data_IF_001742642727
#
_entry.id   IF_001742642727
#
_cell.length_a   1.000
_cell.length_b   1.000
_cell.length_c   1.000
_cell.angle_alpha   90.00
_cell.angle_beta   90.00
_cell.angle_gamma   90.00
#
_symmetry.space_group_name_H-M   'P 1'
#
loop_
_entity.id
_entity.type
_entity.pdbx_description
1 polymer ?
#
# COMPACT_ATOMS: atom_id res chain seq x y z
N UNK A 1 6.61 24.99 44.33
CA UNK A 1 7.83 23.89 43.79
C UNK A 1 7.51 23.19 42.33
N UNK A 2 8.12 23.29 41.46
CA UNK A 2 7.70 23.18 40.23
C UNK A 2 7.91 21.50 40.11
N UNK A 3 6.86 21.11 39.67
CA UNK A 3 7.06 19.20 39.41
C UNK A 3 7.82 19.21 37.81
N UNK A 4 9.24 18.59 38.23
CA UNK A 4 10.07 17.89 37.49
C UNK A 4 9.69 16.16 36.96
N UNK A 5 8.72 16.45 36.77
CA UNK A 5 8.53 14.35 36.12
C UNK A 5 7.81 14.38 34.63
N UNK A 6 8.70 14.78 33.94
CA UNK A 6 8.34 14.43 32.54
C UNK A 6 9.14 13.82 31.32
N UNK A 7 10.33 13.74 32.15
CA UNK A 7 11.93 13.09 31.36
C UNK A 7 11.93 11.76 31.29
N UNK A 8 11.36 11.47 32.62
CA UNK A 8 11.68 9.93 32.43
C UNK A 8 10.83 8.57 31.66
N UNK A 9 9.60 9.24 31.19
CA UNK A 9 8.50 8.08 30.23
C UNK A 9 9.12 7.80 29.24
N UNK A 10 9.70 8.65 28.43
CA UNK A 10 10.27 9.12 27.13
C UNK A 10 11.82 7.83 27.01
N UNK A 11 12.51 8.24 27.99
CA UNK A 11 13.67 7.43 28.30
C UNK A 11 13.71 5.99 28.47
N UNK A 12 12.99 5.02 29.15
CA UNK A 12 11.92 4.46 29.87
C UNK A 12 11.24 3.23 28.49
N UNK A 13 11.03 3.82 27.31
CA UNK A 13 10.35 3.47 26.37
C UNK A 13 11.64 3.09 25.15
N UNK A 14 12.68 4.19 25.03
CA UNK A 14 13.68 3.78 24.70
C UNK A 14 14.74 2.59 25.17
N UNK A 15 14.77 2.52 26.10
CA UNK A 15 15.45 0.86 26.24
C UNK A 15 14.88 -0.05 26.37
N UNK A 16 13.39 -0.06 26.16
CA UNK A 16 12.99 -1.54 26.14
C UNK A 16 12.93 -2.09 24.86
N UNK A 17 13.08 -1.15 23.60
CA UNK A 17 13.10 -1.81 22.00
C UNK A 17 14.68 -2.04 21.61
N UNK A 18 15.89 -1.56 22.38
CA UNK A 18 16.88 -2.26 22.05
C UNK A 18 17.37 -3.64 23.00
N UNK A 19 16.54 -4.40 23.42
CA UNK A 19 16.29 -5.49 24.30
C UNK A 19 15.85 -6.70 23.64
N UNK A 20 15.14 -6.36 22.69
CA UNK A 20 14.67 -7.66 21.42
C UNK A 20 15.33 -7.67 20.28
N UNK A 21 16.50 -7.23 20.04
CA UNK A 21 17.28 -7.58 18.97
C UNK A 21 18.63 -8.26 19.22
N UNK A 22 18.95 -8.76 19.97
CA UNK A 22 19.67 -10.21 20.01
C UNK A 22 19.32 -11.58 20.94
N UNK A 23 18.26 -12.10 19.79
CA UNK A 23 18.30 -13.82 19.80
C UNK A 23 18.55 -14.28 18.62
N UNK A 24 20.03 -15.23 18.53
CA UNK A 24 20.56 -16.09 17.70
C UNK A 24 20.22 -17.29 17.24
N UNK A 25 20.12 -17.77 15.85
CA UNK A 25 19.60 -18.21 14.75
C UNK A 25 19.65 -19.67 15.40
N UNK A 26 18.80 -19.94 15.09
CA UNK A 26 18.73 -21.76 15.24
C UNK A 26 18.38 -22.45 13.95
N UNK A 27 19.30 -23.83 13.70
CA UNK A 27 19.54 -24.18 12.43
C UNK A 27 18.42 -24.54 11.78
N UNK A 28 18.77 -24.39 10.44
CA UNK A 28 17.41 -25.02 9.43
C UNK A 28 17.19 -26.77 9.29
N UNK A 29 16.37 -27.34 9.27
CA UNK A 29 16.27 -28.46 8.50
C UNK A 29 16.40 -28.57 7.18
N UNK A 30 17.31 -29.61 6.75
CA UNK A 30 17.86 -29.47 4.62
C UNK A 30 16.15 -29.85 4.50
N UNK A 31 16.10 -29.13 3.43
CA UNK A 31 14.52 -29.72 2.66
C UNK A 31 15.15 -30.40 1.28
N UNK A 32 14.88 -31.98 0.67
CA UNK A 32 14.77 -32.73 0.30
C UNK A 32 14.40 -32.10 -1.12
N UNK A 33 14.99 -32.28 -2.13
CA UNK A 33 14.62 -31.92 -3.88
C UNK A 33 13.42 -32.73 -4.07
N UNK A 34 12.73 -31.81 -4.99
CA UNK A 34 11.50 -32.64 -5.71
C UNK A 34 12.13 -33.16 -7.26
N UNK A 35 11.68 -34.19 -7.58
CA UNK A 35 12.13 -34.72 -8.88
C UNK A 35 10.92 -33.95 -9.97
N UNK A 36 11.73 -34.03 -11.13
CA UNK A 36 11.01 -33.42 -12.28
C UNK A 36 10.37 -34.50 -13.03
N UNK A 37 8.48 -34.38 -13.83
CA UNK A 37 8.26 -35.07 -14.13
C UNK A 37 6.57 -34.04 -14.75
N UNK A 38 6.33 -34.60 -16.06
CA UNK A 38 6.20 -33.66 -17.32
C UNK A 38 5.11 -33.15 -17.96
N UNK A 39 5.10 -32.51 -18.62
CA UNK A 39 4.87 -31.72 -20.11
C UNK A 39 3.60 -31.21 -19.96
N UNK A 40 3.50 -30.18 -20.69
CA UNK A 40 2.14 -29.45 -21.37
C UNK A 40 1.18 -30.46 -22.06
N UNK A 41 -0.07 -30.24 -22.04
CA UNK A 41 -1.36 -30.50 -22.65
C UNK A 41 -1.85 -29.41 -23.43
N UNK A 42 -1.94 -29.02 -24.01
CA UNK A 42 -2.46 -28.05 -25.09
C UNK A 42 -4.27 -28.18 -25.41
N UNK A 43 -4.98 -27.69 -24.57
CA UNK A 43 -6.74 -27.82 -24.76
C UNK A 43 -6.86 -26.67 -26.14
N UNK A 44 -7.54 -27.93 -27.18
CA UNK A 44 -8.18 -27.77 -28.14
C UNK A 44 -9.35 -26.64 -28.44
N UNK A 45 -9.25 -25.28 -29.05
CA UNK A 45 -10.35 -24.77 -29.67
C UNK A 45 -11.64 -25.04 -29.95
N UNK A 46 -12.86 -25.25 -29.33
CA UNK A 46 -14.17 -25.20 -29.33
C UNK A 46 -14.83 -24.34 -28.93
N UNK A 47 -16.16 -23.42 -29.94
CA UNK A 47 -16.60 -22.71 -31.01
C UNK A 47 -17.27 -21.67 -30.12
N UNK A 48 -17.34 -20.59 -30.53
CA UNK A 48 -18.62 -19.58 -30.95
C UNK A 48 -19.83 -19.53 -30.53
N UNK A 49 -20.39 -19.24 -29.74
CA UNK A 49 -22.33 -18.93 -29.73
C UNK A 49 -22.73 -17.90 -28.94
N UNK A 50 -23.22 -17.17 -29.56
CA UNK A 50 -24.14 -16.19 -29.80
C UNK A 50 -24.26 -15.04 -28.34
N UNK A 51 -24.34 -14.29 -29.28
CA UNK A 51 -24.25 -12.80 -28.08
C UNK A 51 -26.00 -12.75 -27.83
N UNK A 52 -25.76 -11.88 -26.08
CA UNK A 52 -27.18 -11.11 -26.34
C UNK A 52 -27.36 -10.06 -26.14
N UNK A 53 -28.12 -9.07 -26.81
CA UNK A 53 -28.33 -7.68 -26.87
C UNK A 53 -28.71 -7.11 -25.41
N UNK A 54 -28.05 -6.19 -25.07
CA UNK A 54 -28.75 -5.18 -24.54
C UNK A 54 -29.34 -4.23 -24.49
N UNK A 55 -30.41 -3.82 -23.40
CA UNK A 55 -31.46 -3.41 -24.01
C UNK A 55 -31.02 -1.64 -22.83
N UNK A 56 -31.49 -0.33 -23.28
CA UNK A 56 -30.75 1.03 -22.70
C UNK A 56 -31.01 1.11 -21.39
N UNK A 57 -30.07 1.55 -20.94
CA UNK A 57 -29.93 1.89 -19.53
C UNK A 57 -29.53 3.46 -19.30
N UNK A 58 -30.29 4.08 -19.04
CA UNK A 58 -30.32 5.59 -18.59
C UNK A 58 -29.36 5.92 -17.74
N UNK A 59 -28.87 7.37 -18.66
CA UNK A 59 -28.32 8.52 -18.21
C UNK A 59 -28.17 8.72 -16.91
N UNK A 60 -26.10 8.47 -16.48
CA UNK A 60 -25.68 9.29 -15.37
C UNK A 60 -24.21 9.89 -15.93
N UNK A 61 -24.60 11.28 -15.74
CA UNK A 61 -23.60 12.16 -16.21
C UNK A 61 -21.79 11.51 -15.98
N UNK A 62 -21.44 10.70 -17.35
CA UNK A 62 -20.47 10.67 -17.10
C UNK A 62 -18.89 11.54 -17.36
N UNK A 63 -18.23 11.42 -15.76
CA UNK A 63 -17.16 12.09 -16.25
C UNK A 63 -16.15 12.12 -16.51
N UNK A 64 -15.17 12.66 -17.85
CA UNK A 64 -14.48 12.08 -18.39
C UNK A 64 -13.20 11.12 -18.23
N UNK A 65 -13.58 9.46 -18.22
CA UNK A 65 -12.55 8.33 -18.25
C UNK A 65 -11.82 8.39 -19.28
N UNK A 66 -10.95 9.39 -19.00
CA UNK A 66 -9.50 9.04 -19.89
C UNK A 66 -8.84 7.98 -18.88
N UNK A 67 -8.34 7.05 -19.69
CA UNK A 67 -7.60 5.92 -18.57
C UNK A 67 -6.37 6.59 -18.53
N UNK A 68 -5.93 7.45 -18.08
CA UNK A 68 -4.96 8.15 -17.21
C UNK A 68 -4.22 7.23 -16.01
N UNK A 69 -2.85 6.06 -16.56
CA UNK A 69 -2.44 5.38 -15.62
C UNK A 69 -2.26 5.87 -14.45
N UNK A 70 -3.30 5.94 -13.49
CA UNK A 70 -3.23 6.72 -12.43
C UNK A 70 -1.83 6.27 -11.71
N UNK A 71 -1.13 7.28 -11.33
CA UNK A 71 0.08 7.21 -10.71
C UNK A 71 -0.57 7.46 -8.44
N UNK A 72 -1.17 6.55 -8.72
CA UNK A 72 -2.07 6.64 -7.42
C UNK A 72 -2.38 5.38 -6.27
N UNK A 73 -1.55 4.95 -5.34
CA UNK A 73 -1.77 4.00 -4.52
C UNK A 73 -2.60 4.02 -3.84
N UNK A 74 -4.23 3.47 -3.44
CA UNK A 74 -4.89 3.56 -2.64
C UNK A 74 -4.39 2.51 -1.91
N UNK A 75 -4.18 3.31 -0.27
CA UNK A 75 -4.05 2.20 1.26
C UNK A 75 -5.40 1.25 1.68
N UNK A 76 -5.82 0.27 1.47
CA UNK A 76 -7.26 -0.21 2.32
C UNK A 76 -6.81 -1.02 3.07
N UNK A 77 -7.30 -2.75 2.81
CA UNK A 77 -7.12 -3.64 4.12
C UNK A 77 -5.86 -4.81 3.75
N UNK A 78 -6.02 -4.66 2.48
CA UNK A 78 -4.63 -5.85 2.14
C UNK A 78 -3.00 -6.04 2.81
N UNK A 79 -2.36 -6.78 3.19
CA UNK A 79 -1.16 -6.36 3.20
C UNK A 79 -0.54 -5.75 2.99
N UNK A 80 0.79 -5.02 4.20
CA UNK A 80 1.48 -3.81 3.74
C UNK A 80 2.19 -4.27 2.53
N UNK A 81 3.11 -5.56 2.21
CA UNK A 81 3.54 -5.63 1.50
C UNK A 81 2.77 -5.37 -0.05
N UNK A 82 1.72 -5.34 0.23
CA UNK A 82 1.07 -5.33 -1.99
C UNK A 82 1.03 -4.23 -2.02
N UNK A 83 1.13 -3.29 -1.01
CA UNK A 83 1.02 -2.05 -1.45
C UNK A 83 2.17 -1.40 -1.53
N UNK A 84 4.03 -2.05 -1.21
CA UNK A 84 4.99 -1.66 -1.75
C UNK A 84 5.53 -2.18 -2.34
N UNK A 85 4.80 -3.54 -3.12
CA UNK A 85 5.31 -3.99 -4.28
C UNK A 85 4.56 -3.22 -5.30
N UNK A 86 3.41 -2.90 -5.28
CA UNK A 86 2.44 -2.15 -6.72
C UNK A 86 3.34 -0.70 -6.14
N UNK A 87 3.49 -0.07 -5.46
CA UNK A 87 4.24 1.26 -5.16
C UNK A 87 5.99 1.54 -6.47
N UNK A 88 6.41 0.00 -6.23
CA UNK A 88 8.00 -0.13 -6.60
C UNK A 88 7.81 -0.39 -7.99
N UNK A 89 6.39 -1.42 -8.26
CA UNK A 89 6.42 -1.53 -9.01
C UNK A 89 6.04 -0.44 -10.60
N UNK A 90 5.10 0.62 -9.72
CA UNK A 90 4.77 2.36 -10.52
C UNK A 90 5.90 2.69 -10.15
N UNK A 91 6.49 2.73 -9.37
CA UNK A 91 7.97 3.51 -9.67
C UNK A 91 9.37 3.35 -10.80
N UNK A 92 9.15 1.82 -11.27
CA UNK A 92 9.96 1.56 -12.41
C UNK A 92 9.76 2.01 -13.34
N UNK A 93 8.60 2.85 -13.79
CA UNK A 93 8.15 3.46 -15.02
C UNK A 93 7.81 4.91 -14.76
N UNK A 94 7.68 5.34 -13.67
CA UNK A 94 7.06 6.76 -13.14
C UNK A 94 7.87 7.53 -12.48
N UNK A 95 8.43 8.39 -12.08
CA UNK A 95 9.30 9.52 -11.72
C UNK A 95 8.47 9.77 -10.31
N UNK A 96 7.24 9.41 -9.79
CA UNK A 96 6.47 9.95 -8.94
C UNK A 96 5.63 9.23 -8.96
N UNK A 97 5.16 8.74 -7.42
CA UNK A 97 3.76 7.78 -7.47
C UNK A 97 3.35 8.39 -5.75
N UNK A 98 1.72 8.63 -5.96
CA UNK A 98 1.29 9.38 -4.90
C UNK A 98 0.36 8.04 -3.98
N UNK A 99 1.15 7.65 -2.86
CA UNK A 99 0.35 7.10 -1.96
C UNK A 99 -1.14 7.51 -1.34
N UNK A 100 -2.06 7.01 -1.26
CA UNK A 100 -2.99 7.63 -0.72
C UNK A 100 -4.35 6.97 0.44
N UNK A 101 -4.44 7.78 1.32
CA UNK A 101 -4.91 6.98 2.57
C UNK A 101 -5.90 7.55 3.40
N UNK A 102 -7.07 6.71 4.12
CA UNK A 102 -8.03 7.48 4.82
C UNK A 102 -8.03 6.89 6.11
N UNK A 103 -7.90 7.82 7.12
CA UNK A 103 -8.79 7.71 8.62
C UNK A 103 -7.85 6.54 8.66
N UNK A 104 -8.02 5.37 9.18
CA UNK A 104 -7.37 4.59 10.20
C UNK A 104 -6.16 3.40 9.44
N UNK A 105 -6.22 3.96 7.85
CA UNK A 105 -5.29 3.22 6.76
C UNK A 105 -3.88 4.16 6.64
N UNK A 106 -4.25 5.52 7.12
CA UNK A 106 -2.81 6.39 7.08
C UNK A 106 -1.74 5.86 7.85
N UNK A 107 -1.86 5.45 9.03
CA UNK A 107 -0.63 4.80 9.69
C UNK A 107 -0.08 3.57 8.94
N UNK A 108 -1.05 3.13 8.20
CA UNK A 108 -0.18 2.12 6.61
C UNK A 108 0.11 2.58 5.92
N UNK A 109 -0.24 3.54 5.35
CA UNK A 109 0.37 4.76 4.15
C UNK A 109 1.73 5.01 4.87
N UNK A 110 1.88 5.82 5.82
CA UNK A 110 3.32 5.85 6.27
C UNK A 110 4.32 5.09 6.57
N UNK A 111 3.44 3.75 7.12
CA UNK A 111 4.67 2.18 6.88
C UNK A 111 4.99 2.05 5.83
N UNK A 112 4.40 2.08 4.69
CA UNK A 112 4.59 1.39 3.52
C UNK A 112 5.56 2.53 3.06
N UNK A 113 5.53 3.76 2.67
CA UNK A 113 6.54 5.11 2.36
C UNK A 113 7.97 5.20 3.29
N UNK A 114 8.23 4.53 4.65
CA UNK A 114 8.85 4.87 5.49
C UNK A 114 9.61 3.11 4.99
N UNK A 115 9.10 2.05 5.19
CA UNK A 115 9.49 0.92 4.11
C UNK A 115 10.42 1.08 2.87
N UNK A 116 9.52 1.54 1.78
CA UNK A 116 10.52 2.04 0.34
C UNK A 116 11.38 3.12 0.33
N UNK A 117 11.68 3.72 1.16
CA UNK A 117 12.88 4.68 1.49
C UNK A 117 13.79 3.90 2.32
N UNK A 118 13.59 2.72 3.35
CA UNK A 118 14.37 2.84 4.25
C UNK A 118 15.25 1.32 3.75
N UNK A 119 14.22 0.57 2.59
CA UNK A 119 14.74 -0.88 2.21
C UNK A 119 15.34 -0.55 0.74
N UNK A 120 14.80 0.72 -0.15
CA UNK A 120 15.48 0.99 -1.19
C UNK A 120 16.47 2.16 -1.01
N UNK A 121 16.97 2.99 0.37
CA UNK A 121 18.05 3.88 0.31
C UNK A 121 19.00 3.26 -0.84
N UNK A 122 19.65 2.24 -1.29
CA UNK A 122 20.68 2.56 -2.36
C UNK A 122 20.27 2.93 -3.89
N UNK A 123 18.49 3.07 -4.09
CA UNK A 123 18.10 3.60 -5.09
C UNK A 123 17.59 4.82 -5.03
N UNK A 124 17.82 5.35 -3.98
CA UNK A 124 17.63 7.16 -3.89
C UNK A 124 15.94 7.14 -4.18
N UNK A 125 15.15 6.58 -3.66
CA UNK A 125 14.13 6.80 -3.18
C UNK A 125 14.03 7.77 -2.11
N UNK A 126 13.08 8.59 -2.14
CA UNK A 126 12.58 9.92 -1.14
C UNK A 126 11.22 10.06 -0.87
N UNK A 127 10.73 10.95 0.07
CA UNK A 127 9.63 11.39 -0.21
C UNK A 127 9.35 12.62 -0.04
N UNK A 128 8.99 13.30 -1.40
CA UNK A 128 8.88 14.59 -1.72
C UNK A 128 8.25 15.14 -1.34
N UNK A 129 7.20 15.13 -1.15
CA UNK A 129 5.47 15.98 -0.47
C UNK A 129 5.00 15.22 0.32
N UNK A 130 3.93 15.62 1.27
CA UNK A 130 3.02 15.15 2.22
C UNK A 130 2.17 16.05 2.34
N UNK A 131 0.69 15.57 1.92
CA UNK A 131 -0.38 16.90 2.10
C UNK A 131 -1.21 15.48 3.04
N UNK A 132 -2.08 16.35 3.69
CA UNK A 132 -3.03 16.25 4.59
C UNK A 132 -4.25 16.64 4.74
N UNK A 133 -5.06 15.95 4.79
CA UNK A 133 -6.66 16.87 4.67
C UNK A 133 -7.98 16.02 5.32
N UNK A 134 -9.17 16.71 4.97
CA UNK A 134 -10.58 15.70 5.41
C UNK A 134 -11.82 16.02 4.39
N UNK A 135 -11.96 14.61 4.09
CA UNK A 135 -13.35 14.47 3.32
C UNK A 135 -14.35 14.22 3.91
N UNK A 136 -15.37 15.13 3.78
CA UNK A 136 -16.72 14.52 4.50
C UNK A 136 -17.21 12.96 3.21
N UNK A 137 -17.46 12.39 4.45
CA UNK A 137 -18.41 10.83 3.76
C UNK A 137 -19.44 10.81 4.24
N UNK A 138 -20.29 10.03 3.40
CA UNK A 138 -21.79 9.83 3.75
C UNK A 138 -21.53 8.23 4.59
N UNK A 139 -21.69 8.40 6.07
CA UNK A 139 -22.24 6.92 6.64
C UNK A 139 -23.21 6.30 6.22
N UNK A 140 -23.14 4.46 6.49
CA UNK A 140 -23.79 4.08 5.97
C UNK A 140 -25.55 3.90 6.65
N UNK A 141 -25.46 4.82 7.65
CA UNK A 141 -27.12 5.40 8.47
C UNK A 141 -27.18 7.15 7.86
N UNK A 142 -26.86 7.24 6.12
CA UNK A 142 -26.66 8.50 5.69
C UNK A 142 -26.60 9.90 6.16
N UNK A 143 -25.68 9.79 7.47
CA UNK A 143 -25.15 11.00 7.96
C UNK A 143 -24.06 11.28 7.47
N UNK A 144 -23.25 12.34 7.33
CA UNK A 144 -22.08 12.73 6.78
C UNK A 144 -21.22 12.92 7.85
N UNK A 145 -19.99 12.56 7.82
CA UNK A 145 -18.71 12.36 8.56
C UNK A 145 -17.33 13.06 7.98
N UNK A 146 -16.69 13.54 8.80
CA UNK A 146 -15.45 13.97 8.13
C UNK A 146 -14.28 13.07 8.59
N UNK A 147 -13.75 12.54 7.56
CA UNK A 147 -12.27 11.45 7.60
C UNK A 147 -11.23 12.24 7.06
N UNK A 148 -10.14 11.95 7.78
CA UNK A 148 -9.06 12.68 7.69
C UNK A 148 -8.17 11.68 6.44
N UNK A 149 -7.44 12.82 5.32
CA UNK A 149 -7.00 12.08 4.18
C UNK A 149 -5.95 12.26 4.14
N UNK A 150 -4.88 11.64 3.82
CA UNK A 150 -2.91 11.86 3.90
C UNK A 150 -2.60 11.48 2.07
N UNK A 151 -1.85 11.83 1.55
CA UNK A 151 -1.03 12.04 0.39
C UNK A 151 0.08 11.83 0.82
N UNK A 152 1.22 10.88 0.24
CA UNK A 152 2.39 10.84 0.20
C UNK A 152 3.25 10.62 -0.85
N UNK A 153 3.87 11.44 -1.60
CA UNK A 153 4.10 11.56 -2.90
C UNK A 153 5.92 10.61 -2.81
N UNK A 154 6.24 9.46 -3.19
CA UNK A 154 7.15 9.29 -3.08
C UNK A 154 7.75 9.35 -4.85
N UNK A 155 9.09 9.82 -4.51
CA UNK A 155 9.99 10.02 -6.04
C UNK A 155 11.48 9.62 -5.88
N UNK A 156 12.13 9.21 -7.53
CA UNK A 156 13.42 9.26 -6.91
C UNK A 156 14.46 10.39 -7.26
N UNK A 157 15.63 10.34 -6.48
CA UNK A 157 16.53 11.75 -6.41
C UNK A 157 17.32 11.45 -7.27
#
# INVERSE_FOLDING_TARGET
MSDTRKSKDAEDILSEFDSRTKSEPEPEPQLESPEPEPQLESPEPEPQLESPEPEPQSSKPETPKHPEERNVIFVGTKPIMTYVSATLTQLSTRPTVTIKARGKRITQAVDVSQMIVKRMDSVGYVISDVRISSDSLTSQDGKQRNVSTMEIDISKE
#
